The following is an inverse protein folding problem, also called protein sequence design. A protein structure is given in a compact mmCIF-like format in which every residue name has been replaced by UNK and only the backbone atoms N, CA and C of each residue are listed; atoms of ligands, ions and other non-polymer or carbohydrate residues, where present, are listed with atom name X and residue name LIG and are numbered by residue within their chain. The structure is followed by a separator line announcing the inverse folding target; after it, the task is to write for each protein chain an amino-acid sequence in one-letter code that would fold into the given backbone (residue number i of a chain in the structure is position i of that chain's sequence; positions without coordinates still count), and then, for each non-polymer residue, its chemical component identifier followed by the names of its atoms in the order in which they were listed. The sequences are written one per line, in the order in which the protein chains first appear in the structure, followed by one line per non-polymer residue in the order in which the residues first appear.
data_IF_301337896802
#
_entry.id   IF_301337896802
#
_cell.length_a   1.000
_cell.length_b   1.000
_cell.length_c   1.000
_cell.angle_alpha   90.00
_cell.angle_beta   90.00
_cell.angle_gamma   90.00
#
_symmetry.space_group_name_H-M   'P 1'
#
loop_
_entity.id
_entity.type
_entity.pdbx_description
1 polymer ?
#
# COMPACT_ATOMS: atom_id res chain seq x y z
N UNK A 1 -63.52 -26.54 100.70
CA UNK A 1 -63.32 -27.09 99.52
C UNK A 1 -62.19 -26.13 99.69
N UNK A 2 -60.67 -26.02 99.93
CA UNK A 2 -59.85 -25.08 99.90
C UNK A 2 -58.20 -25.41 100.56
N UNK A 3 -58.44 -26.72 100.80
CA UNK A 3 -56.90 -27.19 101.76
C UNK A 3 -55.82 -27.31 100.80
N UNK A 4 -56.04 -28.00 99.21
CA UNK A 4 -55.39 -28.22 98.37
C UNK A 4 -54.61 -26.90 97.46
N UNK A 5 -54.90 -26.10 97.72
CA UNK A 5 -55.20 -24.68 97.16
C UNK A 5 -53.81 -23.97 98.18
N UNK A 6 -54.49 -23.98 99.96
CA UNK A 6 -53.43 -23.70 100.73
C UNK A 6 -52.32 -24.82 100.38
N UNK A 7 -52.00 -25.66 100.54
CA UNK A 7 -50.70 -26.52 100.66
C UNK A 7 -49.73 -26.29 99.33
N UNK A 8 -50.47 -25.99 98.12
CA UNK A 8 -49.28 -25.63 96.89
C UNK A 8 -48.91 -24.22 97.12
N UNK A 9 -49.67 -23.40 97.97
CA UNK A 9 -49.70 -22.09 98.41
C UNK A 9 -48.32 -22.36 99.05
N UNK A 10 -48.35 -23.29 100.08
CA UNK A 10 -47.73 -23.38 101.10
C UNK A 10 -45.81 -24.23 100.40
N UNK A 11 -46.06 -25.09 99.60
CA UNK A 11 -44.95 -25.57 99.10
C UNK A 11 -44.49 -24.50 97.57
N UNK A 12 -45.11 -23.66 97.33
CA UNK A 12 -44.65 -22.67 96.52
C UNK A 12 -43.76 -21.55 97.23
N UNK A 13 -44.49 -21.42 98.64
CA UNK A 13 -43.67 -20.55 99.34
C UNK A 13 -42.32 -21.03 100.03
N UNK A 14 -42.26 -22.14 100.43
CA UNK A 14 -41.36 -22.90 100.81
C UNK A 14 -40.08 -22.91 99.58
N UNK A 15 -40.74 -23.34 98.48
CA UNK A 15 -39.93 -22.79 96.86
C UNK A 15 -39.39 -21.83 97.00
N UNK A 16 -39.66 -20.63 97.32
CA UNK A 16 -39.26 -19.41 97.45
C UNK A 16 -38.22 -18.98 98.27
N UNK A 17 -38.48 -19.83 99.75
CA UNK A 17 -37.40 -20.00 100.84
C UNK A 17 -36.44 -20.25 100.69
N UNK A 18 -36.85 -21.31 100.43
CA UNK A 18 -35.57 -22.33 99.78
C UNK A 18 -34.36 -21.95 98.63
N UNK A 19 -35.33 -21.03 97.72
CA UNK A 19 -34.25 -20.59 96.29
C UNK A 19 -33.58 -19.09 97.83
N UNK A 20 -34.22 -18.58 97.97
CA UNK A 20 -34.26 -17.07 98.50
C UNK A 20 -32.84 -17.65 99.74
N UNK A 21 -32.84 -18.85 100.26
CA UNK A 21 -31.95 -19.78 101.43
C UNK A 21 -30.91 -20.22 100.41
N UNK A 22 -30.57 -20.69 99.71
CA UNK A 22 -29.73 -21.15 98.54
C UNK A 22 -29.02 -19.93 98.41
N UNK A 23 -29.66 -18.71 97.79
CA UNK A 23 -28.97 -17.78 97.38
C UNK A 23 -28.00 -16.45 98.34
N UNK A 24 -28.73 -16.82 99.17
CA UNK A 24 -28.32 -16.40 101.04
C UNK A 24 -27.18 -17.09 101.03
N UNK A 25 -26.78 -18.81 101.05
CA UNK A 25 -26.05 -19.55 101.20
C UNK A 25 -25.00 -19.10 100.34
N UNK A 26 -25.71 -19.02 99.10
CA UNK A 26 -24.12 -18.82 98.08
C UNK A 26 -23.35 -17.50 97.98
N UNK A 27 -24.47 -16.59 98.69
CA UNK A 27 -23.55 -15.26 99.22
C UNK A 27 -22.78 -15.22 100.52
N UNK A 28 -23.12 -16.03 101.68
CA UNK A 28 -21.88 -16.59 102.92
C UNK A 28 -21.13 -17.51 102.06
N UNK A 29 -21.11 -18.32 101.56
CA UNK A 29 -19.99 -19.13 101.21
C UNK A 29 -18.86 -18.33 100.06
N UNK A 30 -19.36 -17.48 99.56
CA UNK A 30 -18.57 -16.66 98.88
C UNK A 30 -18.34 -15.74 99.82
N UNK A 31 -18.93 -14.97 101.07
CA UNK A 31 -18.26 -13.99 102.54
C UNK A 31 -17.06 -14.43 103.41
N UNK A 32 -16.69 -15.46 102.88
CA UNK A 32 -15.23 -15.69 104.01
C UNK A 32 -14.35 -14.40 103.54
N UNK A 33 -14.57 -13.57 102.97
CA UNK A 33 -13.61 -12.51 102.30
C UNK A 33 -13.75 -11.19 102.09
N UNK A 34 -13.61 -10.43 103.07
CA UNK A 34 -14.20 -9.11 103.26
C UNK A 34 -14.93 -8.56 102.39
N UNK A 35 -16.48 -7.96 102.74
CA UNK A 35 -17.21 -7.55 101.78
C UNK A 35 -16.89 -6.43 100.54
N UNK A 36 -16.49 -5.39 101.74
CA UNK A 36 -15.79 -4.03 100.72
C UNK A 36 -14.57 -4.50 100.05
N UNK A 37 -13.93 -5.69 99.91
CA UNK A 37 -13.06 -6.22 98.69
C UNK A 37 -13.95 -6.25 97.82
N UNK A 38 -15.11 -7.53 98.15
CA UNK A 38 -15.83 -8.17 96.63
C UNK A 38 -16.62 -6.58 96.13
N UNK A 39 -17.03 -5.78 96.69
CA UNK A 39 -17.57 -4.42 95.93
C UNK A 39 -16.29 -3.64 94.92
N UNK A 40 -15.21 -3.62 95.69
CA UNK A 40 -14.23 -2.84 95.32
C UNK A 40 -13.53 -3.54 94.14
N UNK A 41 -13.65 -4.95 94.05
CA UNK A 41 -13.05 -5.65 92.57
C UNK A 41 -14.02 -5.47 91.63
N UNK A 42 -15.80 -5.35 92.30
CA UNK A 42 -16.33 -5.40 91.09
C UNK A 42 -16.70 -3.77 90.45
N UNK A 43 -16.44 -3.12 91.20
CA UNK A 43 -16.01 -2.08 90.91
C UNK A 43 -14.87 -1.43 89.60
N UNK A 44 -13.40 -2.33 90.26
CA UNK A 44 -12.43 -1.93 89.34
C UNK A 44 -13.12 -2.94 88.14
N UNK A 45 -13.66 -3.81 87.80
CA UNK A 45 -13.89 -4.87 87.00
C UNK A 45 -14.72 -3.99 85.62
N UNK A 46 -15.96 -3.08 86.42
CA UNK A 46 -16.75 -2.27 85.96
C UNK A 46 -16.22 -0.89 84.73
N UNK A 47 -15.00 -0.41 85.59
CA UNK A 47 -14.24 0.57 85.13
C UNK A 47 -13.11 0.13 83.77
N UNK A 48 -12.83 -1.00 84.42
CA UNK A 48 -12.03 -1.57 83.03
C UNK A 48 -12.99 -2.42 81.95
N UNK A 49 -13.96 -2.42 81.78
CA UNK A 49 -14.72 -2.84 81.11
C UNK A 49 -15.10 -1.78 80.44
N UNK A 50 -15.25 -0.33 81.40
CA UNK A 50 -16.07 0.74 80.27
C UNK A 50 -14.48 1.04 79.70
N UNK A 51 -13.52 1.15 80.44
CA UNK A 51 -12.50 1.19 79.47
C UNK A 51 -12.34 0.74 78.27
N UNK A 52 -12.03 -0.54 78.05
CA UNK A 52 -12.11 -1.57 76.83
C UNK A 52 -13.26 -1.26 75.92
N UNK A 53 -14.69 -0.68 76.30
CA UNK A 53 -15.78 -0.19 75.47
C UNK A 53 -15.55 1.17 75.13
N UNK A 54 -15.01 2.05 75.28
CA UNK A 54 -14.29 3.56 75.15
C UNK A 54 -13.35 3.43 74.43
N UNK A 55 -12.35 2.01 74.28
CA UNK A 55 -11.21 1.97 73.76
C UNK A 55 -11.84 1.37 72.00
N UNK A 56 -12.90 0.14 72.26
CA UNK A 56 -13.48 -0.41 71.26
C UNK A 56 -14.41 1.18 70.08
N UNK A 57 -14.73 1.71 71.14
CA UNK A 57 -15.66 2.84 70.40
C UNK A 57 -14.42 3.65 69.79
N UNK A 58 -13.55 3.63 70.22
CA UNK A 58 -12.45 4.71 69.72
C UNK A 58 -12.04 4.20 68.36
N UNK A 59 -11.87 2.43 68.19
CA UNK A 59 -10.79 2.34 66.55
C UNK A 59 -12.04 1.98 65.96
N UNK A 60 -13.06 1.69 66.51
CA UNK A 60 -14.15 1.88 65.24
C UNK A 60 -14.79 2.98 64.63
N UNK A 61 -14.09 4.38 65.40
CA UNK A 61 -14.76 5.55 64.87
C UNK A 61 -13.90 5.59 63.99
N UNK A 62 -11.85 5.59 64.61
CA UNK A 62 -11.05 5.44 63.67
C UNK A 62 -11.08 4.84 62.38
N UNK A 63 -12.06 3.42 62.26
CA UNK A 63 -11.80 2.61 60.96
C UNK A 63 -12.88 2.86 60.24
N UNK A 64 -13.81 3.34 60.59
CA UNK A 64 -15.26 4.56 59.95
C UNK A 64 -14.59 5.30 59.24
N UNK A 65 -13.75 6.52 59.77
CA UNK A 65 -12.85 7.46 59.15
C UNK A 65 -11.99 6.93 57.81
N UNK A 66 -10.94 6.18 58.39
CA UNK A 66 -10.13 5.90 57.52
C UNK A 66 -11.13 5.12 56.48
N UNK A 67 -12.16 3.91 56.35
CA UNK A 67 -12.74 3.68 55.14
C UNK A 67 -13.42 4.35 54.37
N UNK A 68 -13.71 6.11 55.47
CA UNK A 68 -14.94 6.96 54.57
C UNK A 68 -13.78 7.79 53.91
N UNK A 69 -12.51 8.14 54.41
CA UNK A 69 -11.60 9.27 53.37
C UNK A 69 -11.09 8.11 52.77
N UNK A 70 -10.63 6.91 52.41
CA UNK A 70 -10.31 6.11 51.52
C UNK A 70 -11.36 6.30 49.98
N UNK A 71 -12.30 5.97 50.77
CA UNK A 71 -13.32 6.22 49.40
C UNK A 71 -13.47 7.31 49.06
N UNK A 72 -13.90 8.36 49.58
CA UNK A 72 -13.78 10.11 48.94
C UNK A 72 -12.74 10.37 47.86
N UNK A 73 -11.34 9.34 48.61
CA UNK A 73 -9.94 9.36 47.33
C UNK A 73 -10.33 8.19 46.37
N UNK A 74 -11.16 7.49 46.55
CA UNK A 74 -10.68 6.29 45.07
C UNK A 74 -11.79 6.44 44.19
N UNK A 75 -12.79 7.08 45.03
CA UNK A 75 -14.48 6.98 44.12
C UNK A 75 -14.03 8.05 42.52
N UNK A 76 -13.77 9.21 43.31
CA UNK A 76 -13.34 10.14 42.01
C UNK A 76 -12.17 9.30 41.08
N UNK A 77 -11.25 9.12 41.32
CA UNK A 77 -9.64 8.18 40.66
C UNK A 77 -10.48 6.95 39.59
N UNK A 78 -11.92 6.56 40.12
CA UNK A 78 -12.25 5.68 39.60
C UNK A 78 -13.16 5.99 38.20
N UNK A 79 -13.93 7.25 38.60
CA UNK A 79 -14.72 7.65 37.76
C UNK A 79 -14.16 8.62 36.36
N UNK A 80 -13.01 9.42 36.76
CA UNK A 80 -11.45 9.48 35.83
C UNK A 80 -11.45 8.21 35.15
N UNK A 81 -10.98 7.28 35.58
CA UNK A 81 -10.56 5.84 35.11
C UNK A 81 -11.83 5.69 33.59
N UNK A 82 -12.81 5.81 34.20
CA UNK A 82 -13.57 5.37 33.52
C UNK A 82 -13.91 6.16 32.26
N UNK A 83 -13.81 7.81 32.68
CA UNK A 83 -14.22 8.76 31.48
C UNK A 83 -13.06 8.40 30.45
N UNK A 84 -11.82 7.91 30.63
CA UNK A 84 -10.81 8.22 29.92
C UNK A 84 -10.88 6.77 28.86
N UNK A 85 -11.08 5.75 29.91
CA UNK A 85 -11.69 4.58 29.33
C UNK A 85 -12.46 4.41 27.98
N UNK A 86 -13.81 5.20 28.23
CA UNK A 86 -14.66 5.75 26.83
C UNK A 86 -13.81 6.69 25.86
N UNK A 87 -13.52 7.62 26.07
CA UNK A 87 -12.51 8.64 25.49
C UNK A 87 -11.41 7.67 24.68
N UNK A 88 -10.72 6.66 25.24
CA UNK A 88 -10.06 5.77 24.68
C UNK A 88 -10.68 4.95 23.36
N UNK A 89 -11.89 4.74 24.00
CA UNK A 89 -12.60 3.83 22.72
C UNK A 89 -13.35 4.32 21.67
N UNK A 90 -13.62 5.65 22.12
CA UNK A 90 -14.01 6.37 20.90
C UNK A 90 -13.37 6.68 19.63
N UNK A 91 -11.29 7.03 20.69
CA UNK A 91 -10.44 7.12 20.05
C UNK A 91 -10.16 5.77 19.27
N UNK A 92 -10.45 4.85 19.25
CA UNK A 92 -10.23 3.70 18.89
C UNK A 92 -11.03 3.55 17.91
N UNK A 93 -12.20 4.16 17.97
CA UNK A 93 -13.58 3.43 16.69
C UNK A 93 -13.02 4.77 16.08
N UNK A 94 -12.99 6.06 15.73
CA UNK A 94 -12.39 7.16 14.90
C UNK A 94 -11.02 6.58 13.92
N UNK A 95 -10.24 5.79 15.26
CA UNK A 95 -8.97 5.44 14.06
C UNK A 95 -9.46 3.93 12.96
N UNK A 96 -10.33 3.20 13.44
CA UNK A 96 -10.56 2.29 13.33
C UNK A 96 -11.39 2.99 11.87
N UNK A 97 -12.18 3.58 12.03
CA UNK A 97 -12.84 4.67 10.54
C UNK A 97 -12.19 5.34 9.76
N UNK A 98 -11.26 5.56 10.26
CA UNK A 98 -10.36 6.39 9.37
C UNK A 98 -9.29 5.53 8.66
N UNK A 99 -9.12 4.61 8.92
CA UNK A 99 -8.32 3.02 8.72
C UNK A 99 -9.12 2.53 7.48
N UNK A 100 -10.70 2.51 7.96
CA UNK A 100 -11.38 2.28 6.67
C UNK A 100 -11.40 2.93 5.57
N UNK A 101 -11.41 4.50 5.95
CA UNK A 101 -11.96 5.69 4.70
C UNK A 101 -10.41 5.51 3.90
N UNK A 102 -9.39 5.39 4.54
CA UNK A 102 -7.81 5.42 4.20
C UNK A 102 -7.68 4.26 3.05
N UNK A 103 -8.15 2.92 3.51
CA UNK A 103 -8.27 1.66 2.33
C UNK A 103 -9.25 2.02 1.34
N UNK A 104 -9.95 2.14 1.56
CA UNK A 104 -11.55 2.84 0.10
C UNK A 104 -10.93 3.58 -0.50
N UNK A 105 -10.19 4.77 0.01
CA UNK A 105 -9.94 5.36 -0.77
C UNK A 105 -8.41 5.18 -1.44
N UNK A 106 -7.65 4.63 -1.02
CA UNK A 106 -6.68 3.64 -1.71
C UNK A 106 -7.39 2.73 -2.45
N UNK A 107 -8.33 1.56 -3.00
CA UNK A 107 -8.51 0.88 -3.54
C UNK A 107 -9.78 2.03 -5.00
N UNK A 108 -9.83 2.98 -4.44
CA UNK A 108 -10.69 3.95 -5.61
C UNK A 108 -9.42 4.35 -6.32
N UNK A 109 -8.27 4.82 -5.56
CA UNK A 109 -6.81 5.66 -6.29
C UNK A 109 -5.89 4.13 -7.61
N UNK A 110 -6.16 3.06 -6.88
CA UNK A 110 -5.96 1.99 -7.64
C UNK A 110 -6.41 1.59 -9.10
N UNK A 111 -7.96 1.57 -8.84
CA UNK A 111 -8.55 1.37 -9.78
C UNK A 111 -8.74 2.72 -10.86
N UNK A 112 -8.70 3.56 -10.20
CA UNK A 112 -8.60 4.94 -11.42
C UNK A 112 -6.83 4.76 -11.95
N UNK A 113 -5.66 4.56 -11.53
CA UNK A 113 -4.34 4.69 -12.14
C UNK A 113 -4.69 3.12 -13.16
N UNK A 114 -5.04 1.92 -12.68
CA UNK A 114 -5.47 0.83 -13.45
C UNK A 114 -6.37 1.46 -15.04
N UNK A 115 -7.35 2.15 -14.38
CA UNK A 115 -8.10 2.46 -15.41
C UNK A 115 -7.25 3.50 -16.73
N UNK A 116 -6.28 4.38 -16.03
CA UNK A 116 -5.47 5.39 -16.70
C UNK A 116 -4.61 4.21 -17.65
N UNK A 117 -3.40 3.32 -17.05
CA UNK A 117 -2.79 2.57 -17.67
C UNK A 117 -3.69 2.01 -18.90
N UNK A 118 -4.57 1.27 -18.97
CA UNK A 118 -5.50 0.58 -20.03
C UNK A 118 -5.67 1.87 -20.74
N UNK A 119 -6.48 2.88 -21.06
CA UNK A 119 -6.26 4.03 -21.21
C UNK A 119 -5.19 4.26 -22.29
N UNK A 120 -4.25 4.31 -21.30
CA UNK A 120 -2.85 4.40 -22.35
C UNK A 120 -1.93 3.67 -23.02
N UNK A 121 -2.60 2.36 -22.92
CA UNK A 121 -2.24 0.97 -23.45
C UNK A 121 -2.85 0.99 -24.76
N UNK A 122 -4.45 1.19 -24.08
CA UNK A 122 -5.97 1.68 -26.21
C UNK A 122 -4.63 2.88 -26.75
N UNK A 123 -4.18 3.52 -26.18
CA UNK A 123 -4.21 5.21 -27.53
C UNK A 123 -3.00 4.39 -28.27
N UNK A 124 -1.76 3.88 -27.11
CA UNK A 124 -0.46 3.10 -28.23
C UNK A 124 -1.03 1.98 -28.90
N UNK A 125 -1.43 1.09 -28.76
CA UNK A 125 -2.27 0.24 -29.62
C UNK A 125 -3.13 0.89 -30.54
N UNK A 126 -3.86 1.61 -31.20
CA UNK A 126 -4.41 2.75 -31.79
C UNK A 126 -3.71 3.10 -32.61
N UNK A 127 -2.30 4.18 -32.00
CA UNK A 127 -1.61 4.88 -32.24
C UNK A 127 -0.33 3.40 -33.57
N UNK A 128 -0.23 2.69 -33.14
CA UNK A 128 0.60 1.98 -33.54
C UNK A 128 0.21 1.00 -34.69
N UNK A 129 -1.59 0.86 -34.94
CA UNK A 129 -2.72 -0.06 -35.75
C UNK A 129 -2.39 1.36 -37.19
N UNK A 130 -2.41 2.67 -37.04
CA UNK A 130 -2.54 3.76 -37.45
C UNK A 130 -0.99 3.94 -38.41
N UNK A 131 -0.20 3.80 -37.77
CA UNK A 131 0.96 4.10 -38.39
C UNK A 131 1.45 2.81 -39.05
N UNK A 132 1.00 1.30 -38.97
CA UNK A 132 1.16 0.45 -39.59
C UNK A 132 0.34 0.34 -41.21
N UNK A 133 -0.95 0.67 -40.97
CA UNK A 133 -1.68 0.89 -41.82
C UNK A 133 -1.06 2.38 -43.37
N UNK A 134 -0.65 3.28 -42.61
CA UNK A 134 -0.26 4.47 -43.65
C UNK A 134 1.34 3.76 -44.19
N UNK A 135 1.42 3.12 -43.15
CA UNK A 135 3.36 2.45 -43.73
C UNK A 135 2.48 1.47 -45.03
N UNK A 136 1.72 0.43 -44.50
CA UNK A 136 1.05 -0.26 -46.08
C UNK A 136 0.69 0.72 -47.39
N UNK A 137 -0.35 1.63 -46.94
CA UNK A 137 -0.86 2.48 -48.05
C UNK A 137 0.78 3.13 -48.51
N UNK A 138 1.38 3.51 -47.97
CA UNK A 138 2.84 3.97 -48.38
C UNK A 138 3.54 3.23 -49.35
N UNK A 139 3.84 1.72 -49.16
CA UNK A 139 4.17 0.87 -49.78
C UNK A 139 3.61 0.34 -50.98
N UNK A 140 2.87 0.31 -51.08
CA UNK A 140 1.60 0.27 -52.04
C UNK A 140 1.38 1.49 -53.26
N UNK A 141 1.52 2.55 -52.91
CA UNK A 141 2.12 3.51 -53.85
C UNK A 141 2.91 3.58 -54.25
N UNK A 142 4.29 3.15 -53.57
CA UNK A 142 5.72 2.97 -54.01
C UNK A 142 6.03 1.85 -55.34
N UNK A 143 5.07 0.83 -54.92
CA UNK A 143 4.78 -0.13 -55.54
C UNK A 143 4.46 0.10 -57.19
N UNK A 144 3.05 1.15 -57.24
CA UNK A 144 2.29 1.58 -57.85
C UNK A 144 3.20 2.71 -58.65
N UNK A 145 4.23 3.58 -57.92
CA UNK A 145 4.87 4.70 -58.98
C UNK A 145 6.23 3.43 -59.63
N UNK A 146 6.05 2.56 -59.23
CA UNK A 146 7.75 1.26 -59.66
C UNK A 146 6.99 1.44 -60.98
N UNK A 147 5.52 0.12 -61.12
CA UNK A 147 5.28 0.05 -62.11
C UNK A 147 5.12 1.18 -63.43
N UNK A 148 4.33 2.21 -62.93
CA UNK A 148 4.90 3.40 -63.44
C UNK A 148 5.86 4.28 -64.39
N UNK A 149 6.55 3.60 -63.57
CA UNK A 149 8.06 4.33 -63.99
C UNK A 149 8.44 3.16 -65.10
N UNK A 150 8.18 1.67 -64.68
CA UNK A 150 8.90 0.95 -65.95
C UNK A 150 8.15 1.28 -67.31
N UNK A 151 6.87 1.11 -67.01
CA UNK A 151 5.81 1.73 -68.41
C UNK A 151 6.71 2.45 -68.91
N UNK A 152 6.49 3.66 -68.56
CA UNK A 152 7.07 4.90 -69.04
C UNK A 152 8.20 4.87 -69.35
N UNK A 153 9.35 4.18 -69.33
CA UNK A 153 10.60 3.75 -69.62
C UNK A 153 10.75 2.68 -70.80
N UNK A 154 9.49 1.54 -70.86
CA UNK A 154 9.26 1.16 -72.44
C UNK A 154 8.86 2.17 -73.18
N UNK A 155 8.01 2.75 -72.80
CA UNK A 155 7.20 3.12 -74.07
C UNK A 155 8.12 4.34 -74.66
N UNK A 156 9.12 4.92 -73.27
CA UNK A 156 10.65 6.07 -73.95
C UNK A 156 11.14 5.09 -74.85
N UNK A 157 11.51 3.93 -74.72
CA UNK A 157 12.29 2.92 -75.64
C UNK A 157 11.35 2.19 -77.05
N UNK A 158 10.09 2.36 -77.06
CA UNK A 158 8.99 2.19 -78.03
C UNK A 158 9.99 3.25 -78.69
N UNK A 159 9.53 4.61 -78.48
CA UNK A 159 9.46 5.82 -79.46
C UNK A 159 11.07 5.73 -79.67
N UNK A 160 11.92 5.31 -79.18
CA UNK A 160 13.37 5.95 -79.30
C UNK A 160 13.58 4.95 -80.66
N UNK A 161 13.12 3.64 -80.35
CA UNK A 161 13.43 2.45 -81.55
C UNK A 161 12.47 2.50 -82.56
N UNK A 162 11.31 3.66 -82.82
CA UNK A 162 10.55 4.46 -84.16
C UNK A 162 11.14 5.23 -84.34
N UNK A 163 12.16 6.38 -83.50
CA UNK A 163 12.73 7.32 -83.96
C UNK A 163 13.88 6.90 -84.82
N UNK A 164 14.56 5.59 -84.39
CA UNK A 164 15.48 4.87 -85.15
C UNK A 164 15.56 4.68 -86.49
N UNK A 165 14.03 3.74 -86.54
CA UNK A 165 14.02 3.08 -87.63
C UNK A 165 13.35 4.42 -89.01
N UNK A 166 12.80 5.51 -88.51
CA UNK A 166 12.83 7.03 -89.26
C UNK A 166 14.33 7.61 -89.70
N UNK A 167 15.21 7.50 -88.62
CA UNK A 167 16.26 8.09 -89.14
C UNK A 167 17.02 6.93 -90.42
N UNK A 168 16.65 5.37 -90.25
CA UNK A 168 17.31 4.66 -91.31
C UNK A 168 16.55 4.58 -92.55
N UNK A 169 15.27 4.92 -92.18
CA UNK A 169 14.46 5.34 -93.88
C UNK A 169 14.46 6.94 -94.22
N UNK A 170 15.16 8.09 -93.47
CA UNK A 170 15.81 8.75 -93.87
C UNK A 170 17.55 8.68 -95.23
N UNK A 171 17.90 7.62 -94.11
CA UNK A 171 19.12 7.69 -94.74
C UNK A 171 18.87 6.61 -96.24
N UNK A 172 18.16 5.98 -96.23
CA UNK A 172 17.87 4.92 -97.42
C UNK A 172 17.08 6.10 -98.31
N UNK A 173 16.71 6.95 -98.15
CA UNK A 173 15.98 8.12 -98.86
C UNK A 173 16.66 8.81 -99.86
N UNK A 174 18.15 9.10 -99.31
CA UNK A 174 18.97 9.70 -99.75
C UNK A 174 19.95 8.93 -100.51
N UNK A 175 20.23 7.90 -100.40
CA UNK A 175 21.32 7.11 -100.62
C UNK A 175 20.38 6.86 -102.04
N UNK A 176 19.01 6.38 -102.20
CA UNK A 176 18.21 6.14 -103.30
C UNK A 176 18.10 7.67 -104.08
N UNK A 177 18.17 8.47 -103.51
CA UNK A 177 18.42 9.99 -104.91
C UNK A 177 19.93 10.44 -104.66
N UNK A 178 20.61 9.14 -104.53
CA UNK A 178 22.18 9.64 -105.18
C UNK A 178 23.03 10.70 -105.26
N UNK A 179 22.89 11.23 -103.66
CA UNK A 179 23.80 12.03 -102.93
C UNK A 179 24.46 11.08 -101.88
N UNK A 180 25.78 10.66 -102.73
CA UNK A 180 26.54 9.95 -101.15
C UNK A 180 27.44 11.00 -100.30
N UNK A 181 26.47 11.38 -99.51
CA UNK A 181 27.47 11.99 -98.14
C UNK A 181 27.66 10.69 -97.38
N UNK A 182 29.45 10.21 -97.42
CA UNK A 182 30.32 9.60 -96.98
C UNK A 182 30.60 10.49 -95.94
N UNK A 183 31.19 9.68 -94.62
CA UNK A 183 31.63 10.86 -93.37
C UNK A 183 33.04 11.41 -93.52
N UNK A 184 32.33 12.62 -93.27
CA UNK A 184 33.64 13.65 -92.99
C UNK A 184 33.76 14.65 -91.72
N UNK A 185 34.87 14.19 -91.30
CA UNK A 185 35.59 15.19 -89.75
C UNK A 185 35.02 14.26 -88.56
N UNK A 186 35.30 13.53 -87.82
CA UNK A 186 36.08 13.42 -86.54
C UNK A 186 37.13 14.56 -86.77
N UNK A 187 36.50 16.06 -85.87
CA UNK A 187 37.83 17.07 -85.21
C UNK A 187 37.20 18.07 -84.41
N UNK A 188 36.22 17.67 -83.91
CA UNK A 188 36.39 18.88 -82.50
C UNK A 188 35.58 17.84 -81.25
N UNK A 189 36.36 17.22 -80.99
CA UNK A 189 36.22 16.83 -79.57
C UNK A 189 36.43 18.19 -79.16
N UNK A 190 35.28 17.67 -77.52
CA UNK A 190 35.82 18.06 -76.66
C UNK A 190 36.20 16.86 -75.79
N UNK A 191 37.48 16.42 -75.65
CA UNK A 191 38.27 15.11 -75.10
C UNK A 191 37.82 15.12 -73.63
N UNK A 192 37.45 13.73 -73.37
CA UNK A 192 37.49 13.15 -71.86
C UNK A 192 38.65 13.65 -71.41
N UNK A 193 38.76 13.66 -70.02
CA UNK A 193 39.74 13.78 -68.80
C UNK A 193 39.92 14.63 -68.17
N UNK A 194 39.40 14.82 -66.55
CA UNK A 194 40.28 13.81 -65.30
C UNK A 194 38.75 13.02 -64.79
N UNK A 195 38.73 11.77 -64.52
CA UNK A 195 38.81 11.06 -63.46
C UNK A 195 40.25 11.17 -62.78
N UNK A 196 39.83 11.20 -62.09
CA UNK A 196 41.49 10.42 -60.85
C UNK A 196 40.59 9.86 -60.26
N UNK A 197 40.48 8.51 -60.72
CA UNK A 197 39.97 6.95 -59.48
C UNK A 197 41.27 6.91 -58.22
N UNK A 198 40.94 7.69 -57.61
CA UNK A 198 41.97 6.94 -56.27
C UNK A 198 40.96 6.96 -54.79
N UNK A 199 40.35 5.53 -54.23
CA UNK A 199 40.21 5.59 -53.32
C UNK A 199 41.11 4.99 -52.12
N UNK A 200 40.81 5.83 -50.92
CA UNK A 200 39.50 5.34 -50.35
C UNK A 200 39.34 6.56 -48.78
N UNK A 201 38.30 6.82 -48.35
CA UNK A 201 38.28 7.13 -46.88
C UNK A 201 38.53 8.78 -46.53
N UNK A 202 36.89 9.23 -46.31
CA UNK A 202 36.45 10.12 -44.94
C UNK A 202 35.50 11.01 -45.19
N UNK A 203 34.47 11.23 -44.62
CA UNK A 203 33.83 11.89 -44.11
C UNK A 203 33.37 13.66 -44.97
N UNK A 204 32.71 13.02 -45.34
CA UNK A 204 31.45 14.47 -45.71
C UNK A 204 30.42 14.32 -45.03
N UNK A 205 30.35 15.62 -43.64
CA UNK A 205 29.35 15.67 -42.63
C UNK A 205 28.17 16.32 -43.66
N UNK A 206 27.20 15.62 -43.44
CA UNK A 206 26.03 16.52 -43.55
C UNK A 206 25.20 17.75 -43.18
N UNK A 207 25.63 19.18 -43.77
CA UNK A 207 25.47 20.42 -43.21
C UNK A 207 24.17 20.27 -42.29
N UNK A 208 23.52 21.26 -41.41
CA UNK A 208 22.69 21.02 -40.03
C UNK A 208 21.60 21.87 -41.20
N UNK A 209 20.76 21.51 -41.57
CA UNK A 209 19.66 22.16 -41.83
C UNK A 209 18.50 21.36 -41.13
N UNK A 210 18.55 21.06 -39.58
CA UNK A 210 17.10 21.09 -38.72
C UNK A 210 16.75 22.17 -38.39
N UNK A 211 15.98 22.65 -39.42
CA UNK A 211 15.02 24.19 -38.71
C UNK A 211 13.78 23.38 -39.07
N UNK A 212 12.66 22.91 -37.63
CA UNK A 212 12.02 21.80 -37.49
C UNK A 212 12.07 21.61 -35.73
N UNK A 213 11.52 22.58 -35.08
CA UNK A 213 11.69 22.50 -33.66
C UNK A 213 10.67 22.07 -33.33
N UNK A 214 11.21 20.52 -32.63
CA UNK A 214 10.57 19.31 -31.61
C UNK A 214 10.79 19.92 -30.36
N UNK A 215 10.17 21.21 -29.95
CA UNK A 215 9.42 21.22 -28.77
C UNK A 215 9.03 20.47 -28.13
N UNK A 216 9.74 19.39 -27.27
CA UNK A 216 9.43 18.24 -26.52
C UNK A 216 9.73 17.53 -25.40
N UNK A 217 11.48 17.61 -25.85
CA UNK A 217 12.04 16.83 -25.01
C UNK A 217 11.99 17.03 -23.44
N UNK A 218 12.13 18.64 -23.29
CA UNK A 218 12.02 19.08 -21.66
C UNK A 218 11.17 19.07 -21.05
N UNK A 219 9.82 18.95 -21.62
CA UNK A 219 8.06 18.55 -21.04
C UNK A 219 7.99 17.39 -20.91
N UNK A 220 9.04 15.82 -20.89
CA UNK A 220 8.40 15.16 -20.45
C UNK A 220 8.64 14.51 -18.73
N UNK A 221 10.07 15.29 -18.49
CA UNK A 221 10.19 15.38 -16.48
C UNK A 221 9.81 16.43 -15.92
N UNK A 222 8.83 17.42 -16.89
CA UNK A 222 8.36 18.48 -15.74
C UNK A 222 6.56 17.82 -15.18
N UNK A 223 6.53 17.26 -16.19
CA UNK A 223 4.91 15.82 -15.57
C UNK A 223 5.08 15.26 -14.76
N UNK A 224 6.00 14.20 -14.85
CA UNK A 224 6.48 13.43 -13.79
C UNK A 224 7.05 14.41 -12.21
N UNK A 225 7.53 15.31 -12.20
CA UNK A 225 8.27 15.79 -10.94
C UNK A 225 6.30 16.42 -10.35
N UNK A 226 5.82 17.08 -11.36
CA UNK A 226 4.46 17.68 -10.80
C UNK A 226 3.34 16.55 -10.27
N UNK A 227 3.75 15.06 -11.28
CA UNK A 227 3.22 13.69 -10.66
C UNK A 227 3.63 13.73 -9.03
N UNK A 228 4.60 13.32 -9.22
CA UNK A 228 5.60 12.87 -8.03
C UNK A 228 5.45 13.77 -6.62
N UNK A 229 4.84 15.35 -7.04
CA UNK A 229 4.61 16.22 -6.14
C UNK A 229 3.07 16.35 -5.26
N UNK A 230 2.35 15.62 -6.35
CA UNK A 230 0.70 15.65 -6.07
C UNK A 230 0.84 14.09 -5.42
N UNK A 231 1.71 12.80 -5.28
CA UNK A 231 1.70 11.75 -5.01
C UNK A 231 2.12 12.31 -3.26
N UNK A 232 2.98 13.20 -3.00
CA UNK A 232 3.52 13.55 -1.80
C UNK A 232 2.45 14.31 -1.06
N UNK A 233 1.69 15.03 -1.45
CA UNK A 233 0.66 15.62 -0.94
C UNK A 233 -0.77 15.15 -0.40
N UNK A 234 -0.83 13.57 -1.04
CA UNK A 234 -1.93 12.71 -0.79
C UNK A 234 -1.64 11.66 -0.07
N UNK A 235 -0.65 11.48 -0.05
CA UNK A 235 0.00 10.63 0.87
C UNK A 235 0.38 10.97 2.47
N UNK A 236 0.58 12.19 2.32
CA UNK A 236 1.16 12.70 3.85
C UNK A 236 2.62 12.58 3.94
N UNK A 237 3.51 13.19 4.83
CA UNK A 237 4.97 12.88 5.22
C UNK A 237 4.94 11.67 6.20
N UNK A 238 4.71 10.10 5.68
CA UNK A 238 5.10 9.58 6.53
C UNK A 238 6.58 8.66 6.31
N UNK A 239 7.51 8.14 7.57
CA UNK A 239 8.86 8.35 8.09
C UNK A 239 9.33 7.22 6.99
N UNK A 240 8.63 6.04 5.96
CA UNK A 240 9.12 5.49 5.18
C UNK A 240 9.57 5.38 4.18
N UNK A 241 10.68 5.74 3.42
CA UNK A 241 11.05 5.91 2.01
C UNK A 241 10.78 4.18 1.08
N UNK A 242 9.54 4.48 0.86
CA UNK A 242 9.36 3.21 -0.24
C UNK A 242 10.60 2.75 -1.01
N UNK A 243 10.43 1.92 -1.34
CA UNK A 243 11.58 0.98 -2.59
C UNK A 243 11.69 2.21 -3.75
N UNK A 244 12.83 2.60 -3.90
CA UNK A 244 13.13 3.18 -5.31
C UNK A 244 13.23 1.63 -6.63
N UNK A 245 12.12 2.29 -7.17
CA UNK A 245 12.23 0.92 -8.75
C UNK A 245 13.43 1.17 -9.23
N UNK A 246 13.90 -0.36 -9.32
CA UNK A 246 14.89 -0.54 -10.29
C UNK A 246 14.44 -0.27 -11.70
N UNK A 247 15.38 0.50 -12.44
CA UNK A 247 15.12 0.72 -14.01
C UNK A 247 15.32 -0.54 -14.33
N UNK A 248 14.96 -1.34 -15.40
CA UNK A 248 15.74 -2.32 -16.35
C UNK A 248 16.68 -2.10 -16.70
N UNK A 249 17.70 -2.63 -16.84
CA UNK A 249 18.89 -2.18 -17.10
C UNK A 249 18.59 -2.59 -19.19
N UNK A 250 18.70 -1.31 -19.78
CA UNK A 250 18.07 -1.46 -21.31
C UNK A 250 19.01 -2.78 -21.98
N UNK A 251 18.82 -3.86 -22.39
CA UNK A 251 19.33 -4.87 -23.37
C UNK A 251 20.18 -4.16 -24.40
N UNK A 252 21.63 -4.85 -24.28
CA UNK A 252 22.80 -4.85 -25.34
C UNK A 252 23.06 -6.71 -25.75
N UNK A 253 22.73 -6.57 -26.87
CA UNK A 253 22.91 -7.78 -27.05
C UNK A 253 23.86 -8.40 -27.19
N UNK A 254 24.12 -9.68 -26.57
CA UNK A 254 25.55 -10.72 -26.74
C UNK A 254 25.82 -11.20 -27.80
N UNK A 255 26.83 -11.29 -28.16
CA UNK A 255 27.19 -12.47 -29.79
C UNK A 255 27.25 -13.66 -29.68
N UNK A 256 26.36 -14.30 -30.34
CA UNK A 256 26.44 -15.82 -30.63
C UNK A 256 27.95 -16.77 -30.59
N UNK A 257 27.56 -17.65 -29.73
CA UNK A 257 29.01 -18.41 -29.80
C UNK A 257 28.16 -19.98 -28.82
N UNK A 258 28.02 -20.81 -29.59
CA UNK A 258 28.17 -22.31 -29.41
C UNK A 258 27.53 -23.20 -28.63
N UNK A 259 26.67 -23.84 -28.80
CA UNK A 259 26.07 -25.05 -29.21
C UNK A 259 26.91 -25.81 -27.29
N UNK A 260 25.96 -26.24 -26.58
CA UNK A 260 26.03 -27.55 -26.16
C UNK A 260 24.91 -28.26 -25.50
N UNK A 261 24.39 -29.20 -26.02
CA UNK A 261 23.34 -30.07 -25.70
C UNK A 261 24.04 -30.78 -24.49
N UNK A 262 23.19 -31.29 -22.94
CA UNK A 262 23.44 -32.55 -22.42
C UNK A 262 22.20 -32.47 -21.79
N UNK A 263 21.13 -33.37 -21.82
CA UNK A 263 20.49 -34.11 -21.11
C UNK A 263 20.05 -34.18 -19.74
N UNK A 264 18.90 -34.07 -19.85
CA UNK A 264 18.06 -34.82 -18.52
C UNK A 264 18.21 -36.81 -18.59
N UNK A 265 18.39 -36.73 -17.68
CA UNK A 265 17.02 -37.95 -17.05
C UNK A 265 16.73 -37.59 -15.55
N UNK A 266 15.74 -38.16 -14.79
CA UNK A 266 15.20 -39.57 -15.40
C UNK A 266 14.12 -39.87 -13.87
N UNK A 267 12.66 -39.89 -13.90
CA UNK A 267 12.03 -39.95 -13.22
C UNK A 267 11.86 -41.43 -11.72
N UNK A 268 11.75 -40.92 -10.74
CA UNK A 268 11.27 -42.30 -9.82
C UNK A 268 10.43 -41.94 -9.25
N UNK A 269 9.17 -42.56 -8.98
CA UNK A 269 8.11 -42.70 -8.31
C UNK A 269 8.43 -43.46 -6.62
N UNK A 270 7.92 -42.96 -5.71
CA UNK A 270 7.11 -44.00 -4.37
C UNK A 270 6.38 -42.78 -3.47
N UNK A 271 5.01 -42.96 -3.66
CA UNK A 271 4.36 -44.56 -3.14
C UNK A 271 4.01 -44.19 -1.48
N UNK A 272 3.13 -44.21 -0.80
CA UNK A 272 2.87 -44.04 0.48
C UNK A 272 2.92 -42.88 1.68
N UNK A 273 2.29 -42.40 2.49
CA UNK A 273 0.55 -42.60 3.00
C UNK A 273 0.72 -42.79 4.85
N UNK A 274 0.11 -41.62 4.97
CA UNK A 274 -0.55 -41.66 6.10
C UNK A 274 -1.26 -40.61 5.87
#
# INVERSE_FOLDING_TARGET
MDSRKKDKLLCSQLQVVDFLQNFLAQEDTAHGLNPLASEDTSRQKAIATKEQWKELKATYQEHVEAITSALNQALPKMQEAQRKRAQLQDALEQLQAKKQAAMEKRRTAQKQWQLQQEKHLQHLAEVSAEVRECQIGTKQEFEQLYQELASLKQQTGQEQDKLQRHQTFLQLLYTLQGELLSPEAEAELPQEQDLPEDKPQQLTRPQELNTGDCIGASKVNEGWDRWAGRWREILGDGPYPLPKPCLPKAGCPQPAGHASMLWLPGGQQHREGS
#
